data_IF_123923878209
#
_entry.id   IF_123923878209
#
_cell.length_a   1.000
_cell.length_b   1.000
_cell.length_c   1.000
_cell.angle_alpha   90.00
_cell.angle_beta   90.00
_cell.angle_gamma   90.00
#
_symmetry.space_group_name_H-M   'P 1'
#
loop_
_entity.id
_entity.type
_entity.pdbx_description
1 polymer ?
#
# COMPACT_ATOMS: atom_id res chain seq x y z
N UNK A 1 -39.14 35.13 -17.35
CA UNK A 1 -37.69 34.45 -17.24
C UNK A 1 -36.76 34.03 -16.54
N UNK A 2 -37.53 34.24 -15.14
CA UNK A 2 -37.02 33.19 -14.04
C UNK A 2 -36.94 32.03 -13.84
N UNK A 3 -37.84 31.20 -15.14
CA UNK A 3 -38.11 29.85 -14.92
C UNK A 3 -36.95 29.19 -15.50
N UNK A 4 -36.37 30.16 -17.06
CA UNK A 4 -35.56 29.30 -18.19
C UNK A 4 -34.08 29.44 -17.52
N UNK A 5 -33.92 30.06 -16.36
CA UNK A 5 -32.39 30.08 -15.80
C UNK A 5 -32.63 28.98 -15.06
N UNK A 6 -33.50 28.38 -13.69
CA UNK A 6 -33.69 27.50 -13.24
C UNK A 6 -33.40 26.32 -14.21
N UNK A 7 -34.45 26.10 -15.01
CA UNK A 7 -33.74 24.83 -15.90
C UNK A 7 -32.46 25.04 -16.72
N UNK A 8 -31.81 25.42 -16.43
CA UNK A 8 -30.77 25.55 -17.40
C UNK A 8 -29.62 25.07 -16.18
N UNK A 9 -29.71 25.93 -15.04
CA UNK A 9 -29.32 25.24 -13.64
C UNK A 9 -29.08 23.88 -13.63
N UNK A 10 -30.67 23.32 -13.29
CA UNK A 10 -30.85 21.87 -13.20
C UNK A 10 -30.00 20.74 -14.14
N UNK A 11 -30.36 21.69 -15.28
CA UNK A 11 -29.57 20.97 -17.10
C UNK A 11 -27.98 20.76 -16.71
N UNK A 12 -27.53 21.92 -16.60
CA UNK A 12 -25.88 22.06 -16.15
C UNK A 12 -25.37 21.37 -15.39
N UNK A 13 -26.41 20.52 -13.75
CA UNK A 13 -26.13 19.91 -12.69
C UNK A 13 -25.83 18.36 -13.14
N UNK A 14 -27.72 18.43 -13.89
CA UNK A 14 -27.42 16.88 -13.80
C UNK A 14 -26.08 16.17 -15.31
N UNK A 15 -25.72 17.52 -16.00
CA UNK A 15 -24.85 17.09 -17.18
C UNK A 15 -23.31 17.06 -16.47
N UNK A 16 -23.10 18.01 -15.37
CA UNK A 16 -22.16 17.55 -14.43
C UNK A 16 -22.09 16.64 -13.59
N UNK A 17 -23.55 16.37 -13.43
CA UNK A 17 -23.19 14.75 -12.52
C UNK A 17 -22.75 13.61 -13.53
N UNK A 18 -23.53 13.78 -14.69
CA UNK A 18 -23.55 12.94 -15.33
C UNK A 18 -21.99 12.34 -16.20
N UNK A 19 -21.31 13.51 -16.36
CA UNK A 19 -19.79 13.89 -16.55
C UNK A 19 -19.35 13.06 -15.65
N UNK A 20 -19.31 13.65 -14.09
CA UNK A 20 -18.77 13.29 -13.19
C UNK A 20 -18.57 11.88 -13.37
N UNK A 21 -20.17 10.95 -13.21
CA UNK A 21 -20.09 9.54 -13.34
C UNK A 21 -19.41 8.81 -14.22
N UNK A 22 -19.47 9.41 -15.83
CA UNK A 22 -18.87 8.87 -16.39
C UNK A 22 -17.15 8.73 -16.50
N UNK A 23 -16.93 9.68 -15.98
CA UNK A 23 -15.37 9.82 -15.97
C UNK A 23 -14.61 8.95 -14.62
N UNK A 24 -15.72 8.85 -13.49
CA UNK A 24 -15.49 7.93 -12.59
C UNK A 24 -15.40 6.42 -12.95
N UNK A 25 -16.76 5.90 -13.79
CA UNK A 25 -17.03 4.98 -14.35
C UNK A 25 -15.59 4.37 -15.22
N UNK A 26 -15.21 5.21 -15.99
CA UNK A 26 -14.19 5.43 -16.83
C UNK A 26 -12.67 5.07 -16.15
N UNK A 27 -12.74 6.07 -15.06
CA UNK A 27 -11.52 5.71 -14.20
C UNK A 27 -11.38 4.10 -13.53
N UNK A 28 -12.44 3.95 -12.91
CA UNK A 28 -12.98 2.54 -12.27
C UNK A 28 -12.63 1.34 -13.28
N UNK A 29 -12.82 1.26 -14.14
CA UNK A 29 -12.26 0.49 -15.55
C UNK A 29 -10.93 0.07 -15.72
N UNK A 30 -10.01 1.48 -15.48
CA UNK A 30 -8.89 1.59 -15.66
C UNK A 30 -8.09 0.73 -14.69
N UNK A 31 -8.83 0.95 -13.84
CA UNK A 31 -7.96 0.29 -12.51
C UNK A 31 -7.93 -1.28 -12.77
N UNK A 32 -9.22 -2.20 -13.36
CA UNK A 32 -9.13 -3.28 -13.74
C UNK A 32 -8.79 -3.88 -14.86
N UNK A 33 -8.25 -3.02 -16.06
CA UNK A 33 -7.85 -3.27 -16.81
C UNK A 33 -6.24 -4.25 -16.73
N UNK A 34 -5.81 -4.24 -16.41
CA UNK A 34 -4.37 -5.39 -16.42
C UNK A 34 -5.08 -6.51 -15.61
N UNK A 35 -6.32 -6.71 -14.59
CA UNK A 35 -6.88 -7.94 -14.75
C UNK A 35 -7.12 -8.82 -15.76
N UNK A 36 -6.72 -10.20 -15.69
CA UNK A 36 -7.33 -10.90 -16.63
C UNK A 36 -9.04 -10.94 -16.35
N UNK A 37 -10.14 -10.22 -16.76
CA UNK A 37 -11.31 -10.58 -16.86
C UNK A 37 -11.92 -11.99 -16.78
N UNK A 38 -11.23 -13.01 -17.51
CA UNK A 38 -11.67 -14.07 -17.59
C UNK A 38 -11.53 -15.05 -16.31
N UNK A 39 -11.36 -14.32 -15.19
CA UNK A 39 -11.06 -14.98 -14.04
C UNK A 39 -12.51 -15.54 -13.56
N UNK A 40 -12.47 -17.31 -13.34
CA UNK A 40 -13.74 -17.94 -13.01
C UNK A 40 -13.73 -18.35 -11.57
N UNK A 41 -14.20 -17.92 -10.52
CA UNK A 41 -14.31 -18.38 -9.39
C UNK A 41 -15.64 -19.41 -9.12
N UNK A 42 -15.68 -20.42 -8.79
CA UNK A 42 -16.89 -21.04 -8.71
C UNK A 42 -16.97 -21.01 -6.80
N UNK A 43 -18.83 -21.24 -6.75
CA UNK A 43 -19.07 -20.42 -5.30
C UNK A 43 -18.78 -21.41 -4.27
N UNK A 44 -18.59 -22.75 -4.85
CA UNK A 44 -18.15 -23.52 -3.94
C UNK A 44 -16.70 -23.23 -2.82
N UNK A 45 -15.53 -22.26 -4.05
CA UNK A 45 -14.52 -21.74 -3.78
C UNK A 45 -14.64 -21.10 -2.45
N UNK A 46 -15.42 -19.97 -2.57
CA UNK A 46 -15.72 -18.98 -1.84
C UNK A 46 -16.13 -19.23 -0.34
N UNK A 47 -16.46 -20.49 -0.08
CA UNK A 47 -16.36 -21.13 1.35
C UNK A 47 -14.98 -21.35 1.85
N UNK A 48 -14.15 -21.15 1.43
CA UNK A 48 -12.62 -20.73 1.38
C UNK A 48 -12.31 -19.86 2.09
N UNK A 49 -12.68 -18.14 1.75
CA UNK A 49 -12.49 -17.16 2.34
C UNK A 49 -12.98 -16.44 3.40
N UNK A 50 -14.44 -17.34 3.91
CA UNK A 50 -14.46 -17.04 5.28
C UNK A 50 -13.36 -16.98 6.17
N UNK A 51 -12.41 -18.14 6.35
CA UNK A 51 -11.40 -18.41 7.12
C UNK A 51 -10.25 -17.34 7.08
N UNK A 52 -10.23 -16.55 5.57
CA UNK A 52 -9.37 -15.44 5.18
C UNK A 52 -9.74 -14.21 6.13
N UNK A 53 -11.16 -13.96 5.95
CA UNK A 53 -11.81 -13.11 6.81
C UNK A 53 -11.30 -12.74 8.21
N UNK A 54 -11.82 -14.05 8.77
CA UNK A 54 -11.44 -14.19 10.33
C UNK A 54 -9.99 -14.06 10.95
N UNK A 55 -9.02 -14.28 9.55
CA UNK A 55 -7.88 -14.34 10.49
C UNK A 55 -7.11 -12.85 9.99
N UNK A 56 -7.75 -12.46 9.06
CA UNK A 56 -7.82 -10.57 8.66
C UNK A 56 -7.99 -9.91 9.89
N UNK A 57 -9.46 -10.22 10.35
CA UNK A 57 -10.09 -9.72 11.08
C UNK A 57 -9.40 -9.94 12.92
N UNK A 58 -8.95 -11.41 12.77
CA UNK A 58 -7.82 -10.86 14.15
C UNK A 58 -6.67 -10.57 14.00
N UNK A 59 -5.98 -10.28 13.02
CA UNK A 59 -4.79 -9.75 12.73
C UNK A 59 -5.39 -7.64 12.83
N UNK A 60 -5.89 -8.06 12.19
CA UNK A 60 -6.45 -6.05 12.58
C UNK A 60 -6.89 -5.93 14.00
N UNK A 61 -7.13 -6.71 14.96
CA UNK A 61 -7.33 -6.50 16.49
C UNK A 61 -6.09 -6.53 17.15
N UNK A 62 -4.90 -7.17 16.63
CA UNK A 62 -3.99 -7.74 17.35
C UNK A 62 -2.33 -6.41 16.38
N UNK A 63 -2.67 -5.64 15.64
CA UNK A 63 -1.91 -4.33 15.21
C UNK A 63 -2.78 -3.09 15.13
N UNK A 64 -1.76 -2.32 14.94
CA UNK A 64 -2.07 -0.52 14.67
C UNK A 64 -2.61 -0.09 13.41
N UNK A 65 -2.64 -1.61 12.01
CA UNK A 65 -2.77 -1.78 10.97
C UNK A 65 -4.32 -1.38 10.58
N UNK A 66 -5.07 -0.90 9.24
CA UNK A 66 -5.87 -1.05 8.63
C UNK A 66 -5.90 -2.19 7.77
N UNK A 67 -6.65 -3.46 7.86
CA UNK A 67 -6.06 -4.37 7.05
C UNK A 67 -7.73 -4.10 6.30
N UNK A 68 -7.89 -4.94 4.37
CA UNK A 68 -8.85 -4.95 4.01
C UNK A 68 -8.56 -6.16 2.67
N UNK A 69 -9.42 -6.99 2.71
CA UNK A 69 -9.27 -8.01 1.17
C UNK A 69 -9.84 -7.69 -0.03
N UNK A 70 -8.79 -7.83 -1.06
CA UNK A 70 -9.15 -6.93 -2.69
C UNK A 70 -9.97 -8.57 -3.03
N UNK A 71 -11.30 -8.52 -3.42
CA UNK A 71 -11.49 -9.95 -4.78
C UNK A 71 -12.03 -9.19 -5.86
N UNK A 72 -10.19 -9.77 -6.71
CA UNK A 72 -10.39 -9.03 -7.82
C UNK A 72 -10.98 -9.60 -8.78
N UNK A 73 -11.70 -10.60 -8.75
CA UNK A 73 -13.11 -11.86 -9.27
C UNK A 73 -14.28 -11.14 -9.22
N UNK A 74 -14.55 -10.50 -7.96
CA UNK A 74 -16.33 -9.89 -7.94
C UNK A 74 -15.56 -8.10 -7.91
N UNK A 75 -14.26 -8.11 -8.18
CA UNK A 75 -13.95 -6.20 -8.15
C UNK A 75 -14.14 -5.37 -7.29
N UNK A 76 -14.22 -6.10 -5.99
CA UNK A 76 -14.72 -5.36 -4.75
C UNK A 76 -14.04 -5.86 -3.34
N UNK A 77 -14.13 -4.95 -2.43
CA UNK A 77 -13.72 -5.63 -1.04
C UNK A 77 -14.76 -6.85 -0.63
N UNK A 78 -13.90 -7.36 -0.21
CA UNK A 78 -14.40 -8.94 0.63
C UNK A 78 -14.72 -8.27 2.31
N UNK A 79 -13.40 -7.73 2.41
CA UNK A 79 -13.59 -7.86 4.09
C UNK A 79 -13.30 -6.44 4.27
N UNK A 80 -13.02 -5.46 4.79
CA UNK A 80 -12.59 -3.79 5.95
C UNK A 80 -12.53 -4.04 6.58
N UNK A 81 -11.88 -3.80 7.92
CA UNK A 81 -11.27 -3.66 9.21
C UNK A 81 -11.96 -2.35 9.23
N UNK A 82 -12.23 -2.45 10.71
CA UNK A 82 -12.83 -1.53 11.58
C UNK A 82 -11.60 -0.33 12.25
N UNK A 83 -10.35 -0.66 11.57
CA UNK A 83 -9.64 0.57 12.04
C UNK A 83 -9.91 1.68 10.94
N UNK A 84 -9.59 3.02 11.81
CA UNK A 84 -10.14 4.19 11.33
C UNK A 84 -9.09 4.95 10.45
N UNK A 85 -7.97 4.38 10.00
CA UNK A 85 -7.22 4.77 9.57
C UNK A 85 -7.78 5.14 7.69
N UNK A 86 -7.65 3.94 7.21
CA UNK A 86 -8.36 3.44 6.07
C UNK A 86 -9.77 3.84 5.78
N UNK A 87 -10.23 3.93 7.22
CA UNK A 87 -12.40 3.91 6.73
C UNK A 87 -12.20 5.63 6.28
N UNK A 88 -11.64 6.80 6.99
CA UNK A 88 -11.31 7.80 6.30
C UNK A 88 -12.91 8.87 6.44
N UNK A 89 -13.17 8.09 7.97
CA UNK A 89 -14.62 8.45 8.56
C UNK A 89 -15.59 7.85 8.64
N UNK A 90 -15.88 6.65 7.25
CA UNK A 90 -16.74 5.96 6.52
C UNK A 90 -17.05 4.38 7.82
N UNK A 91 -18.20 4.07 7.51
CA UNK A 91 -18.17 2.58 8.29
C UNK A 91 -17.49 1.75 7.52
N UNK A 92 -17.27 0.28 7.88
CA UNK A 92 -16.73 -0.91 7.21
C UNK A 92 -17.36 -1.17 5.81
N UNK A 93 -19.00 -1.60 6.44
CA UNK A 93 -19.98 -1.53 5.02
C UNK A 93 -19.79 -0.63 4.32
N UNK A 94 -19.60 0.73 4.76
CA UNK A 94 -20.01 1.90 3.83
C UNK A 94 -18.65 1.99 2.33
N UNK A 95 -17.72 1.68 3.12
CA UNK A 95 -16.62 1.06 2.36
C UNK A 95 -16.44 0.15 1.23
N UNK A 96 -16.86 -0.76 1.97
CA UNK A 96 -17.00 -1.88 1.31
C UNK A 96 -18.10 -2.38 0.45
N UNK A 97 -19.42 -1.17 0.16
CA UNK A 97 -20.43 -0.77 -0.79
C UNK A 97 -19.40 0.44 -1.47
N UNK A 98 -18.73 0.96 -1.06
CA UNK A 98 -18.68 1.74 -2.04
C UNK A 98 -17.14 1.21 -3.43
N UNK A 99 -16.45 0.35 -2.36
CA UNK A 99 -16.24 -0.57 -3.40
C UNK A 99 -14.44 -0.03 -4.12
N UNK A 100 -14.21 0.02 -5.18
CA UNK A 100 -13.07 0.89 -5.83
C UNK A 100 -13.19 2.04 -6.10
N UNK A 101 -14.62 2.39 -5.96
CA UNK A 101 -14.93 4.19 -5.89
C UNK A 101 -14.42 5.15 -4.95
N UNK A 102 -14.15 4.15 -3.52
CA UNK A 102 -13.78 4.65 -2.41
C UNK A 102 -12.35 5.44 -2.65
N UNK A 103 -11.31 5.07 -3.47
CA UNK A 103 -10.51 5.18 -3.49
C UNK A 103 -10.48 6.79 -3.96
N UNK A 104 -11.11 6.98 -5.24
CA UNK A 104 -11.35 8.53 -5.83
C UNK A 104 -12.45 9.66 -4.74
N UNK A 105 -12.53 8.90 -3.50
CA UNK A 105 -13.13 10.09 -2.75
C UNK A 105 -12.23 10.10 -1.65
N UNK A 106 -11.02 9.59 -1.47
CA UNK A 106 -10.32 10.02 -0.34
C UNK A 106 -8.81 9.99 -0.87
N UNK A 107 -8.37 9.51 -2.17
CA UNK A 107 -7.29 9.85 -2.53
C UNK A 107 -7.19 11.42 -3.31
N UNK A 108 -6.16 11.83 -3.03
CA UNK A 108 -5.90 13.14 -3.99
C UNK A 108 -5.90 13.21 -5.28
N UNK A 109 -6.86 13.64 -6.18
CA UNK A 109 -6.75 13.49 -7.65
C UNK A 109 -5.59 13.38 -8.22
N UNK A 110 -4.86 14.27 -8.49
CA UNK A 110 -3.42 13.79 -8.92
C UNK A 110 -2.72 12.73 -8.71
N UNK A 111 -2.93 12.44 -7.37
CA UNK A 111 -2.30 11.00 -7.05
C UNK A 111 -3.25 9.79 -7.65
N UNK A 112 -4.17 9.59 -8.31
CA UNK A 112 -5.23 9.04 -9.14
C UNK A 112 -4.13 7.99 -9.85
N UNK A 113 -4.01 9.14 -11.16
CA UNK A 113 -3.23 8.09 -12.00
C UNK A 113 -1.70 7.77 -11.57
N UNK A 114 -1.17 7.76 -10.59
CA UNK A 114 -0.25 7.20 -9.84
C UNK A 114 -0.40 5.80 -9.55
N UNK A 115 -1.48 5.87 -8.66
CA UNK A 115 -2.05 3.94 -8.44
C UNK A 115 -2.74 3.44 -9.30
N UNK A 116 -3.06 4.57 -10.66
CA UNK A 116 -3.55 3.22 -11.48
C UNK A 116 -2.56 2.58 -12.17
N UNK A 117 -1.33 3.44 -12.65
CA UNK A 117 -0.14 3.06 -13.40
C UNK A 117 0.71 1.88 -12.75
N UNK A 118 0.67 1.89 -11.33
CA UNK A 118 0.99 1.53 -9.91
C UNK A 118 0.28 -0.19 -10.59
N UNK A 119 -0.41 0.16 -10.37
CA UNK A 119 -1.43 -1.41 -10.66
C UNK A 119 -1.11 -1.61 -11.87
N UNK A 120 -1.31 -0.95 -12.41
CA UNK A 120 -1.12 -1.73 -14.25
C UNK A 120 0.25 -2.60 -14.06
N UNK A 121 1.68 -1.32 -13.76
CA UNK A 121 2.92 -2.09 -13.81
C UNK A 121 3.11 -3.38 -12.56
N UNK A 122 1.86 -3.28 -11.44
CA UNK A 122 2.34 -4.59 -10.44
C UNK A 122 1.65 -5.74 -11.55
N UNK A 123 0.80 -5.86 -11.84
CA UNK A 123 0.40 -6.96 -12.54
C UNK A 123 0.75 -7.37 -13.58
N UNK A 124 1.28 -6.39 -14.36
CA UNK A 124 2.38 -6.72 -15.10
C UNK A 124 3.32 -7.81 -14.74
N UNK A 125 3.82 -7.30 -13.97
CA UNK A 125 5.40 -7.90 -12.98
C UNK A 125 5.30 -9.01 -12.43
N UNK A 126 3.61 -9.30 -11.83
CA UNK A 126 3.27 -10.50 -11.09
C UNK A 126 3.07 -11.40 -11.94
N UNK A 127 1.83 -11.44 -13.37
CA UNK A 127 1.85 -11.95 -14.32
C UNK A 127 3.22 -12.82 -15.26
N UNK A 128 4.57 -11.95 -15.32
CA UNK A 128 5.68 -12.19 -15.90
C UNK A 128 6.37 -13.46 -14.86
N UNK A 129 6.03 -13.79 -13.65
CA UNK A 129 6.39 -14.60 -12.48
C UNK A 129 5.44 -15.59 -12.77
N UNK A 130 6.60 -16.51 -12.20
CA UNK A 130 5.68 -18.27 -12.32
C UNK A 130 5.00 -18.20 -11.35
N UNK A 131 3.76 -19.02 -11.73
CA UNK A 131 2.56 -19.55 -11.23
C UNK A 131 3.00 -19.75 -9.25
N UNK A 132 4.13 -20.33 -9.56
CA UNK A 132 4.55 -20.67 -7.86
C UNK A 132 4.96 -20.02 -6.90
N UNK A 133 5.05 -18.33 -7.84
CA UNK A 133 6.34 -17.58 -6.88
C UNK A 133 5.43 -16.27 -6.64
N UNK A 134 4.15 -16.24 -7.18
CA UNK A 134 3.11 -15.40 -7.35
C UNK A 134 2.85 -15.10 -5.43
N UNK A 135 2.44 -15.83 -4.67
CA UNK A 135 2.09 -15.79 -3.30
C UNK A 135 3.03 -15.20 -3.04
N UNK A 136 4.49 -15.37 -2.88
CA UNK A 136 6.08 -14.94 -2.74
C UNK A 136 5.86 -13.57 -2.60
N UNK A 137 5.32 -12.49 -3.46
CA UNK A 137 5.61 -11.16 -3.84
C UNK A 137 4.55 -10.43 -2.79
N UNK A 138 5.09 -9.63 -2.54
CA UNK A 138 4.38 -8.24 -1.81
C UNK A 138 4.68 -6.88 -2.70
N UNK A 139 3.55 -6.25 -3.06
CA UNK A 139 4.12 -4.60 -3.50
C UNK A 139 4.01 -3.85 -2.14
N UNK A 140 4.57 -2.59 -2.33
CA UNK A 140 4.32 -1.52 -1.38
C UNK A 140 4.40 -0.07 -1.81
N UNK A 141 3.84 0.85 -1.32
CA UNK A 141 4.29 2.26 -1.90
C UNK A 141 3.26 3.66 -0.80
N UNK A 142 3.84 4.50 -1.02
CA UNK A 142 3.06 5.48 -0.23
C UNK A 142 2.04 6.22 -1.12
N UNK A 143 1.00 6.98 -0.49
CA UNK A 143 0.14 8.00 -1.11
C UNK A 143 -0.23 8.65 0.10
N UNK A 144 -1.18 9.96 -0.22
CA UNK A 144 -2.16 10.39 0.63
C UNK A 144 -3.41 10.00 0.61
N UNK A 145 -4.04 10.21 1.91
CA UNK A 145 -5.63 10.06 2.35
C UNK A 145 -6.25 11.23 2.77
N UNK A 146 -7.31 11.65 2.72
CA UNK A 146 -7.81 12.70 2.94
C UNK A 146 -8.94 12.07 3.76
N UNK A 147 -8.90 12.25 5.52
CA UNK A 147 -9.64 11.80 6.48
C UNK A 147 -10.40 13.34 6.79
N UNK A 148 -11.08 12.92 7.85
CA UNK A 148 -11.45 14.07 8.75
C UNK A 148 -11.14 15.60 8.87
N UNK A 149 -9.84 15.07 9.21
CA UNK A 149 -8.58 15.87 9.54
C UNK A 149 -8.49 17.00 8.28
N UNK A 150 -7.92 18.40 8.23
CA UNK A 150 -7.56 19.75 7.54
C UNK A 150 -6.44 19.22 6.56
N UNK A 151 -5.65 18.17 6.82
CA UNK A 151 -4.42 18.16 5.95
C UNK A 151 -4.53 16.36 5.80
N UNK A 152 -4.33 16.12 4.30
CA UNK A 152 -4.39 14.46 4.07
C UNK A 152 -3.29 13.77 4.45
N UNK A 153 -3.30 11.94 4.25
CA UNK A 153 -2.18 12.16 5.59
C UNK A 153 -1.13 11.01 4.97
N UNK A 154 0.10 11.03 4.54
CA UNK A 154 0.62 9.85 4.04
C UNK A 154 0.36 8.68 4.51
N UNK A 155 0.27 7.37 4.06
CA UNK A 155 0.11 6.11 4.17
C UNK A 155 1.03 5.52 3.60
N UNK A 156 1.06 3.99 4.57
CA UNK A 156 2.32 3.25 3.51
C UNK A 156 1.18 2.07 3.27
N UNK A 157 1.41 1.31 2.17
CA UNK A 157 -0.05 0.51 1.77
C UNK A 157 0.95 -0.38 0.97
N UNK A 158 0.77 -1.76 1.32
CA UNK A 158 1.32 -3.37 1.14
C UNK A 158 0.03 -4.04 0.61
N UNK A 159 0.27 -4.77 -0.16
CA UNK A 159 -0.76 -5.86 -0.76
C UNK A 159 0.30 -6.82 -1.21
N UNK A 160 -0.50 -8.05 -0.54
CA UNK A 160 0.18 -9.44 -1.15
C UNK A 160 -1.14 -10.54 -1.06
N UNK A 161 -0.82 -10.49 -2.13
CA UNK A 161 -1.69 -12.30 -2.99
C UNK A 161 -2.02 -13.16 -1.89
N UNK A 162 -3.30 -14.02 -1.73
CA UNK A 162 -3.37 -15.00 -0.43
C UNK A 162 -3.90 -15.97 -1.34
N UNK A 163 -4.87 -15.53 -1.91
CA UNK A 163 -5.35 -16.37 -3.31
C UNK A 163 -5.15 -16.75 -4.70
N UNK A 164 -4.98 -18.09 -5.60
CA UNK A 164 -4.78 -17.47 -6.32
C UNK A 164 -6.03 -18.62 -7.43
N UNK A 165 -6.74 -18.11 -8.45
CA UNK A 165 -7.81 -18.87 -9.60
C UNK A 165 -6.59 -20.21 -9.75
N UNK A 166 -7.62 -21.17 -10.46
CA UNK A 166 -7.05 -22.66 -10.92
C UNK A 166 -6.32 -21.91 -11.90
N UNK A 167 -6.09 -20.87 -12.75
CA UNK A 167 -4.96 -20.53 -13.70
C UNK A 167 -3.97 -19.85 -13.40
N UNK A 168 -3.78 -19.67 -12.30
CA UNK A 168 -2.70 -18.98 -11.69
C UNK A 168 -3.18 -17.17 -11.50
N UNK A 169 -4.18 -17.00 -11.55
CA UNK A 169 -4.46 -15.40 -11.59
C UNK A 169 -4.49 -14.56 -10.05
N UNK A 170 -4.10 -13.96 -9.88
CA UNK A 170 -4.69 -13.20 -8.35
C UNK A 170 -5.85 -13.23 -8.30
N UNK A 171 -6.37 -14.19 -7.03
CA UNK A 171 -8.19 -13.83 -6.31
C UNK A 171 -7.96 -13.61 -5.69
N UNK A 172 -7.77 -13.08 -4.26
CA UNK A 172 -7.80 -12.64 -3.30
C UNK A 172 -6.34 -12.00 -2.93
N UNK A 173 -6.34 -10.54 -2.66
CA UNK A 173 -4.98 -10.00 -2.13
C UNK A 173 -5.49 -9.71 -0.53
N UNK A 174 -4.39 -9.80 0.53
CA UNK A 174 -4.84 -8.76 1.73
C UNK A 174 -3.57 -7.59 1.73
N UNK A 175 -4.42 -6.29 2.20
CA UNK A 175 -4.26 -5.49 1.98
C UNK A 175 -3.72 -4.47 3.28
N UNK A 176 -2.50 -4.34 3.88
CA UNK A 176 -2.03 -3.46 4.87
C UNK A 176 -1.63 -1.89 4.61
N UNK A 177 -2.59 -0.85 6.03
CA UNK A 177 -2.39 0.15 5.55
C UNK A 177 -2.01 0.88 7.08
N UNK A 178 -0.83 1.55 7.34
CA UNK A 178 -0.16 2.03 8.13
C UNK A 178 -0.11 3.55 8.13
N UNK A 179 0.22 4.59 9.12
CA UNK A 179 1.24 5.96 9.18
C UNK A 179 2.71 6.05 7.94
N UNK A 180 2.68 6.47 6.87
CA UNK A 180 3.90 6.39 6.84
C UNK A 180 5.15 7.09 7.27
N UNK A 181 6.26 6.31 7.35
CA UNK A 181 7.09 7.05 8.28
C UNK A 181 8.24 7.96 7.40
N UNK A 182 7.93 8.21 6.27
CA UNK A 182 8.61 8.81 5.02
C UNK A 182 7.73 9.89 5.12
N UNK A 183 8.73 10.95 4.33
CA UNK A 183 7.76 12.47 4.05
C UNK A 183 7.39 12.60 2.93
N UNK A 184 7.85 12.03 1.72
CA UNK A 184 7.16 12.18 0.60
C UNK A 184 6.50 10.49 0.62
N UNK A 185 5.88 10.40 -1.05
CA UNK A 185 5.54 9.41 -1.30
C UNK A 185 6.41 8.05 -1.70
N UNK A 186 7.42 8.32 -1.89
CA UNK A 186 8.70 7.74 -1.70
C UNK A 186 8.87 6.49 -3.38
N UNK A 187 9.42 5.53 -3.39
CA UNK A 187 9.42 4.40 -4.24
C UNK A 187 8.21 3.40 -4.35
N UNK A 188 8.04 2.79 -5.10
CA UNK A 188 7.28 1.75 -5.02
C UNK A 188 8.49 0.58 -5.53
N UNK A 189 7.70 -0.45 -4.57
CA UNK A 189 8.70 -1.73 -4.03
C UNK A 189 7.73 -3.23 -4.41
N UNK A 190 8.60 -4.11 -4.80
CA UNK A 190 8.10 -5.30 -5.05
C UNK A 190 9.09 -6.09 -4.27
N UNK A 191 9.18 -7.21 -3.30
CA UNK A 191 9.64 -7.50 -2.52
C UNK A 191 9.33 -9.43 -2.82
N UNK A 192 10.10 -9.90 -3.04
CA UNK A 192 9.89 -11.51 -2.90
C UNK A 192 10.43 -11.77 -2.04
N UNK A 193 9.59 -12.56 -0.93
CA UNK A 193 9.63 -13.19 0.16
C UNK A 193 10.19 -14.55 0.49
N UNK A 194 11.23 -15.39 -0.65
CA UNK A 194 11.54 -16.47 -0.53
C UNK A 194 13.42 -15.94 -0.62
N UNK A 195 13.57 -14.96 -1.18
CA UNK A 195 15.08 -14.27 -1.22
C UNK A 195 14.82 -12.90 -0.81
N UNK A 196 16.18 -12.07 -0.92
CA UNK A 196 16.23 -10.75 -0.94
C UNK A 196 16.31 -9.79 -1.72
N UNK A 197 15.14 -10.55 -2.73
CA UNK A 197 15.65 -9.75 -3.92
C UNK A 197 14.45 -8.71 -3.54
N UNK A 198 13.98 -7.44 -4.29
CA UNK A 198 13.63 -6.19 -4.47
C UNK A 198 13.98 -5.75 -5.56
N UNK A 199 12.91 -5.43 -6.00
CA UNK A 199 12.16 -4.12 -7.40
C UNK A 199 12.12 -3.07 -7.10
N UNK A 200 12.33 -1.96 -7.64
CA UNK A 200 11.49 -0.77 -7.06
C UNK A 200 11.36 -0.03 -9.09
N UNK A 201 10.16 0.26 -8.48
CA UNK A 201 9.56 0.80 -9.93
C UNK A 201 9.95 2.29 -10.09
N UNK A 202 10.22 2.19 -11.75
CA UNK A 202 11.01 3.89 -12.15
C UNK A 202 9.90 4.46 -13.33
N UNK A 203 9.07 5.52 -12.75
CA UNK A 203 7.95 6.03 -13.39
C UNK A 203 8.24 6.75 -14.80
N UNK A 204 9.51 6.82 -15.00
CA UNK A 204 10.44 7.94 -15.77
C UNK A 204 10.50 6.48 -17.48
N UNK A 205 11.51 5.43 -16.50
CA UNK A 205 11.26 4.41 -17.31
C UNK A 205 10.15 3.03 -17.47
N UNK A 206 9.25 3.42 -16.89
CA UNK A 206 8.14 2.43 -16.93
C UNK A 206 8.64 0.97 -17.04
N UNK A 207 9.76 0.65 -15.72
CA UNK A 207 9.78 -0.50 -15.72
C UNK A 207 10.63 -0.74 -14.30
N UNK A 208 10.16 -2.14 -13.96
CA UNK A 208 11.07 -2.15 -12.74
C UNK A 208 12.50 -2.78 -12.89
N UNK A 209 13.22 -2.60 -11.48
CA UNK A 209 14.98 -2.57 -11.39
C UNK A 209 15.11 -3.10 -9.90
N UNK A 210 15.46 -4.77 -10.66
CA UNK A 210 16.01 -5.46 -9.77
C UNK A 210 16.96 -4.09 -8.39
N UNK A 211 16.98 -4.43 -7.42
CA UNK A 211 18.18 -3.84 -6.89
C UNK A 211 18.93 -4.88 -6.00
N UNK A 212 20.76 -4.28 -5.35
CA UNK A 212 21.04 -4.91 -4.97
C UNK A 212 20.76 -5.37 -3.34
N UNK A 213 20.39 -6.46 -3.03
CA UNK A 213 20.21 -6.93 -1.47
C UNK A 213 20.52 -5.40 -0.70
N UNK A 214 19.43 -4.52 -0.07
CA UNK A 214 19.42 -3.83 1.12
C UNK A 214 20.33 -4.38 2.81
N UNK A 215 21.50 -4.74 2.98
CA UNK A 215 22.54 -5.38 4.03
C UNK A 215 22.30 -4.23 4.99
N UNK A 216 22.21 -4.13 5.93
CA UNK A 216 22.53 -3.49 7.37
C UNK A 216 23.57 -4.52 7.86
N UNK A 217 24.87 -4.25 8.63
CA UNK A 217 25.52 -5.24 9.11
C UNK A 217 24.89 -5.40 10.49
N UNK A 218 25.48 -6.15 11.05
CA UNK A 218 24.91 -6.53 12.75
C UNK A 218 25.14 -5.53 13.66
N UNK A 219 26.56 -4.84 13.12
CA UNK A 219 26.47 -3.40 14.18
C UNK A 219 25.57 -2.24 13.24
N UNK A 220 25.41 -2.13 12.66
CA UNK A 220 24.03 -1.24 12.03
C UNK A 220 22.36 -1.69 12.81
N UNK A 221 22.38 -2.67 12.42
CA UNK A 221 21.02 -3.53 12.93
C UNK A 221 20.96 -3.30 14.65
N UNK A 222 22.23 -3.68 15.48
CA UNK A 222 22.49 -3.38 16.76
C UNK A 222 21.87 -1.71 17.49
N UNK A 223 22.90 -0.88 16.46
CA UNK A 223 22.72 0.81 16.69
C UNK A 223 20.72 1.04 16.50
N UNK A 224 20.41 0.51 15.39
CA UNK A 224 18.78 0.88 15.12
C UNK A 224 18.04 0.35 16.09
N UNK A 225 18.35 -0.82 16.75
CA UNK A 225 17.79 -1.54 17.89
C UNK A 225 17.51 -0.37 19.08
N UNK A 226 18.95 -0.04 19.33
CA UNK A 226 19.10 0.49 20.92
C UNK A 226 18.91 2.12 20.53
N UNK A 227 18.39 2.72 19.03
CA UNK A 227 17.85 3.75 19.01
C UNK A 227 16.48 4.04 19.03
N UNK A 228 15.91 2.76 18.37
CA UNK A 228 14.25 2.22 18.97
C UNK A 228 14.05 2.48 20.43
N UNK A 229 14.85 2.20 21.00
CA UNK A 229 14.77 2.30 23.03
C UNK A 229 14.90 3.61 23.16
N UNK A 230 15.39 4.61 22.96
CA UNK A 230 15.46 6.08 22.21
C UNK A 230 16.73 6.52 23.38
N UNK A 231 17.74 5.34 23.38
CA UNK A 231 19.30 5.53 24.06
C UNK A 231 19.88 6.67 22.67
N UNK A 232 20.59 7.54 24.07
CA UNK A 232 21.72 8.76 22.79
C UNK A 232 22.81 7.94 22.54
N UNK A 233 23.47 8.85 21.84
CA UNK A 233 24.46 8.29 20.96
C UNK A 233 26.13 8.09 22.25
N UNK A 234 25.71 8.28 22.83
CA UNK A 234 26.40 8.04 23.74
C UNK A 234 26.19 7.02 24.57
N UNK A 235 24.67 7.08 25.27
CA UNK A 235 24.27 5.52 25.78
C UNK A 235 24.73 4.51 24.96
N UNK A 236 24.50 4.36 23.64
CA UNK A 236 24.30 3.42 22.29
C UNK A 236 26.15 3.29 22.67
N UNK A 237 26.97 3.99 22.58
CA UNK A 237 28.43 3.90 22.34
C UNK A 237 29.12 2.84 24.02
N UNK A 238 28.32 3.26 24.83
CA UNK A 238 28.89 2.40 25.98
C UNK A 238 28.01 1.54 26.17
N UNK A 239 26.99 1.11 25.58
CA UNK A 239 26.52 -0.03 25.51
C UNK A 239 27.30 -1.11 24.58
N UNK A 240 27.79 -0.62 23.14
CA UNK A 240 28.42 -1.02 22.16
C UNK A 240 29.68 -0.99 22.52
N UNK A 241 30.61 -0.43 23.42
CA UNK A 241 32.34 0.02 23.88
C UNK A 241 32.83 0.29 22.89
N UNK A 242 32.31 1.52 22.35
CA UNK A 242 32.35 2.09 21.32
C UNK A 242 32.36 3.99 21.50
N UNK A 243 33.26 4.37 20.62
CA UNK A 243 32.75 6.17 20.86
C UNK A 243 31.62 6.38 20.86
N UNK A 244 30.81 7.37 21.17
CA UNK A 244 29.76 8.46 20.43
C UNK A 244 29.85 8.60 18.79
N UNK A 245 30.95 9.14 18.45
CA UNK A 245 31.43 9.51 17.47
C UNK A 245 31.22 8.44 16.31
N UNK A 246 31.63 7.22 16.31
CA UNK A 246 31.51 5.90 16.03
C UNK A 246 30.10 5.35 15.27
N UNK A 247 29.94 5.66 16.61
CA UNK A 247 27.52 5.84 16.57
C UNK A 247 27.34 7.07 15.79
N UNK A 248 27.77 7.72 15.51
CA UNK A 248 27.18 8.83 14.64
C UNK A 248 27.72 8.36 13.43
N UNK A 249 28.41 7.86 13.34
CA UNK A 249 29.68 7.31 11.65
C UNK A 249 28.55 6.60 11.36
N UNK A 250 28.10 5.54 12.00
CA UNK A 250 27.08 4.05 11.98
C UNK A 250 25.55 4.56 11.61
N UNK A 251 25.67 5.75 12.39
CA UNK A 251 23.90 6.42 12.30
C UNK A 251 24.03 7.04 10.91
N UNK A 252 25.26 8.05 10.10
CA UNK A 252 25.25 8.84 8.79
C UNK A 252 25.05 7.40 7.47
N UNK A 253 25.95 6.40 8.01
CA UNK A 253 25.56 4.93 6.99
C UNK A 253 24.56 4.10 6.46
N UNK A 254 23.74 4.18 8.07
CA UNK A 254 21.90 3.57 8.00
C UNK A 254 21.44 4.34 7.16
N UNK A 255 21.52 6.02 7.56
CA UNK A 255 20.47 7.37 6.85
C UNK A 255 20.89 6.89 5.76
N UNK A 256 22.31 6.66 4.58
CA UNK A 256 22.65 6.72 3.27
C UNK A 256 21.61 5.42 2.58
N UNK A 257 22.16 4.34 3.15
CA UNK A 257 21.59 3.15 3.09
C UNK A 257 20.26 3.36 2.65
N UNK A 258 19.38 3.54 3.74
CA UNK A 258 18.15 3.81 4.16
C UNK A 258 17.49 4.83 3.41
N UNK A 259 18.08 5.79 2.40
CA UNK A 259 17.67 7.32 2.67
C UNK A 259 16.51 8.18 3.19
N UNK A 260 17.41 7.60 4.04
CA UNK A 260 16.51 8.61 5.49
C UNK A 260 17.42 9.81 6.05
N UNK A 261 16.12 10.53 6.39
CA UNK A 261 16.83 11.52 6.69
C UNK A 261 17.23 12.19 8.06
N UNK A 262 16.42 10.86 9.00
CA UNK A 262 16.72 11.04 11.06
C UNK A 262 15.91 9.33 10.79
N UNK A 263 16.52 9.15 12.47
CA UNK A 263 16.76 8.33 12.68
C UNK A 263 15.19 7.73 13.07
N UNK A 264 14.01 8.32 13.02
CA UNK A 264 12.53 7.65 13.35
C UNK A 264 12.63 7.11 11.84
N UNK A 265 12.96 8.14 10.91
CA UNK A 265 12.22 7.68 9.58
C UNK A 265 13.09 5.89 8.92
N UNK A 266 14.29 5.73 9.13
CA UNK A 266 15.43 4.96 9.06
C UNK A 266 14.70 3.56 10.16
N UNK A 267 14.16 3.93 11.36
CA UNK A 267 13.68 2.83 11.95
C UNK A 267 12.39 2.27 11.35
N UNK A 268 11.60 3.10 10.96
CA UNK A 268 9.98 2.53 10.08
C UNK A 268 10.53 2.25 9.18
N UNK A 269 11.37 2.75 7.95
CA UNK A 269 12.13 2.03 7.23
C UNK A 269 12.49 0.42 7.04
N UNK A 270 13.65 0.44 8.20
CA UNK A 270 14.57 -1.09 8.27
C UNK A 270 12.85 -1.39 8.97
N UNK A 271 12.40 -1.49 9.65
CA UNK A 271 10.82 -2.25 10.32
C UNK A 271 10.13 -2.46 8.94
N UNK A 272 9.84 -1.48 8.02
CA UNK A 272 8.94 -2.22 6.60
C UNK A 272 9.58 -3.49 5.98
N UNK A 273 10.73 -3.15 5.90
CA UNK A 273 11.31 -3.76 5.17
C UNK A 273 12.44 -4.76 5.45
N UNK A 274 11.90 -5.25 7.28
CA UNK A 274 12.27 -6.31 7.74
C UNK A 274 13.87 -6.60 8.54
N UNK A 275 14.32 -5.39 8.19
CA UNK A 275 15.70 -5.53 7.97
C UNK A 275 16.10 -5.76 9.85
N UNK A 276 15.69 -5.04 10.76
CA UNK A 276 15.31 -4.96 11.93
C UNK A 276 14.04 -5.77 13.02
#
# INVERSE_FOLDING_TARGET
MVCTFYNFAILNQNINYATKYYKQFLSLSNFFRPINTDIQIPDSEYAKTDVCIVMADALARNTNHSLYIIDYHRKNFLYVSSNPLFLCGHSPEEVQQKGYAFYFEVVPSDEINRLMEINEAGFRFYYDQPIEKRLDLSIEYNFHIHTSEKHPHLIHHKLTPVLLSGKGDIWLALCTVSLSPEKNIGDVVISDHTCTDHYIYSFEGRRWRKQPELILSDREKEILQLSVKGLSNTEIGETLFIDANTVKFHKKKIFEKLHAENITEAVGIAANLRLI
#
